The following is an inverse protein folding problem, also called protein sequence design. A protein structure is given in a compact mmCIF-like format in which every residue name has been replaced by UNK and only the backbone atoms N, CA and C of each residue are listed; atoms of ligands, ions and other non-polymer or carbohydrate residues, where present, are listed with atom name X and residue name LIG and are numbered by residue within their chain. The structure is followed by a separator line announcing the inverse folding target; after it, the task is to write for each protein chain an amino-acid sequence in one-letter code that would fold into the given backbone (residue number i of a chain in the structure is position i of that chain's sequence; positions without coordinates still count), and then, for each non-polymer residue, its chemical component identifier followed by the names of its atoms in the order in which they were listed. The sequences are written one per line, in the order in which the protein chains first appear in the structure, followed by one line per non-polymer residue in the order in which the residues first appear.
data_IF_518603589847
#
_entry.id   IF_518603589847
#
_cell.length_a   1.000
_cell.length_b   1.000
_cell.length_c   1.000
_cell.angle_alpha   90.00
_cell.angle_beta   90.00
_cell.angle_gamma   90.00
#
_symmetry.space_group_name_H-M   'P 1'
#
loop_
_entity.id
_entity.type
_entity.pdbx_description
1 polymer ?
#
# COMPACT_ATOMS: atom_id res chain seq x y z
N UNK A 1 -13.63 5.67 -14.75
CA UNK A 1 -14.11 4.35 -14.22
C UNK A 1 -13.18 3.83 -13.85
N UNK A 2 -13.15 3.97 -12.09
CA UNK A 2 -12.15 3.10 -11.59
C UNK A 2 -12.36 1.69 -11.65
N UNK A 3 -11.72 0.85 -12.24
CA UNK A 3 -11.49 -0.72 -12.59
C UNK A 3 -10.38 -1.27 -10.76
N UNK A 4 -11.21 -2.47 -10.47
CA UNK A 4 -10.78 -3.34 -9.63
C UNK A 4 -9.48 -3.57 -10.84
N UNK A 5 -8.07 -3.82 -10.79
CA UNK A 5 -6.85 -4.45 -10.78
C UNK A 5 -6.05 -5.33 -10.36
N UNK A 6 -6.47 -5.65 -9.46
CA UNK A 6 -5.94 -6.67 -8.18
C UNK A 6 -6.25 -6.31 -6.81
N UNK A 7 -5.43 -7.15 -5.93
CA UNK A 7 -5.52 -6.92 -4.56
C UNK A 7 -4.05 -6.56 -3.84
N UNK A 8 -3.92 -6.24 -2.64
CA UNK A 8 -2.52 -6.15 -1.94
C UNK A 8 -3.06 -6.13 -0.09
N UNK A 9 -2.35 -7.70 -0.18
CA UNK A 9 -2.08 -8.05 1.41
C UNK A 9 -1.17 -7.52 1.65
N UNK A 10 -1.69 -6.92 2.92
CA UNK A 10 -0.60 -6.14 4.13
C UNK A 10 0.13 -6.50 5.23
N UNK A 11 1.00 -6.63 5.23
CA UNK A 11 2.19 -7.72 6.31
C UNK A 11 2.83 -7.00 7.15
N UNK A 12 3.08 -5.67 6.90
CA UNK A 12 3.74 -5.01 7.30
C UNK A 12 3.76 -3.42 6.97
N UNK A 13 4.54 -2.34 7.57
CA UNK A 13 4.61 -1.25 7.40
C UNK A 13 5.52 -0.37 7.87
N UNK A 14 6.77 0.33 7.51
CA UNK A 14 7.69 1.65 7.85
C UNK A 14 7.59 2.80 7.11
N UNK A 15 8.12 3.61 7.76
CA UNK A 15 8.10 4.75 7.17
C UNK A 15 9.93 5.45 6.70
N UNK A 16 9.83 5.69 5.73
CA UNK A 16 11.12 5.92 5.05
C UNK A 16 11.12 8.01 5.31
N UNK A 17 12.30 7.95 6.17
CA UNK A 17 12.47 9.42 6.35
C UNK A 17 12.64 10.25 4.83
N UNK A 18 12.15 11.40 4.63
CA UNK A 18 11.88 11.97 3.48
C UNK A 18 10.46 11.59 2.67
N UNK A 19 10.36 10.43 2.36
CA UNK A 19 9.61 9.82 1.56
C UNK A 19 8.32 9.19 1.65
N UNK A 20 8.24 9.18 2.88
CA UNK A 20 6.72 8.77 3.30
C UNK A 20 6.58 6.99 4.12
N UNK A 21 5.53 6.75 3.86
CA UNK A 21 5.02 5.38 4.38
C UNK A 21 4.94 4.33 3.15
N UNK A 22 5.68 2.78 3.67
CA UNK A 22 5.81 2.05 2.81
C UNK A 22 5.43 0.91 3.19
N UNK A 23 4.34 0.40 2.04
CA UNK A 23 3.13 -1.02 2.73
C UNK A 23 3.94 -1.83 2.68
N UNK A 24 4.43 -3.13 2.95
CA UNK A 24 4.92 -4.44 2.52
C UNK A 24 4.04 -5.54 2.22
N UNK A 25 3.47 -6.68 1.38
CA UNK A 25 3.06 -7.34 1.23
C UNK A 25 2.87 -8.20 -0.06
N UNK A 26 1.72 -8.80 -0.26
CA UNK A 26 1.34 -9.48 -1.24
C UNK A 26 0.36 -9.03 -2.10
N UNK A 27 1.06 -8.87 -3.78
CA UNK A 27 0.32 -8.25 -4.33
C UNK A 27 -0.73 -9.37 -5.43
N UNK A 28 -1.54 -9.44 -5.52
CA UNK A 28 -2.16 -10.19 -6.24
C UNK A 28 -2.89 -9.41 -7.53
N UNK A 29 -2.61 -9.61 -8.96
CA UNK A 29 -2.77 -8.66 -10.35
C UNK A 29 -1.37 -7.80 -10.29
N UNK A 30 -2.55 -6.47 -10.80
CA UNK A 30 -1.37 -5.83 -11.28
C UNK A 30 -1.43 -4.46 -10.09
N UNK A 31 -0.04 -3.65 -9.94
CA UNK A 31 0.39 -2.40 -9.45
C UNK A 31 1.13 -1.44 -9.90
N UNK A 32 0.41 -0.40 -10.52
CA UNK A 32 1.62 0.83 -10.62
C UNK A 32 1.44 2.10 -9.72
N UNK A 33 2.46 2.77 -10.32
CA UNK A 33 2.72 4.01 -9.95
C UNK A 33 0.86 4.89 -10.32
N UNK A 34 0.01 5.43 -9.44
CA UNK A 34 -0.96 6.57 -9.42
C UNK A 34 -1.59 5.82 -9.39
N UNK A 35 -2.19 4.00 -9.13
CA UNK A 35 -2.59 3.09 -8.72
C UNK A 35 -3.42 3.73 -7.19
N UNK A 36 -4.99 3.47 -6.66
CA UNK A 36 -5.23 3.34 -5.39
C UNK A 36 -4.96 2.34 -5.11
N UNK A 37 -5.10 2.20 -3.61
CA UNK A 37 -5.24 1.41 -2.84
C UNK A 37 -6.77 1.66 -1.83
N UNK A 38 -7.76 1.13 -2.14
CA UNK A 38 -8.56 0.92 -1.21
C UNK A 38 -9.03 0.22 0.10
N UNK A 39 -8.77 0.83 1.36
CA UNK A 39 -8.95 -0.11 2.64
C UNK A 39 -10.42 -0.33 2.82
N UNK A 40 -11.38 -1.15 2.91
CA UNK A 40 -12.56 -0.68 4.13
C UNK A 40 -12.62 -0.44 4.89
N UNK A 41 -13.28 0.51 5.39
CA UNK A 41 -14.81 1.19 5.08
C UNK A 41 -14.19 2.56 4.65
N UNK A 42 -12.81 3.21 4.69
CA UNK A 42 -12.55 4.51 4.11
C UNK A 42 -11.11 5.21 3.85
N UNK A 43 -9.92 3.78 4.33
CA UNK A 43 -8.90 4.65 4.35
C UNK A 43 -8.20 4.41 2.51
N UNK A 44 -8.07 5.34 1.50
CA UNK A 44 -7.51 5.57 0.40
C UNK A 44 -6.19 6.20 0.02
N UNK A 45 -5.54 4.56 -0.37
CA UNK A 45 -4.16 5.52 -0.69
C UNK A 45 -3.65 5.39 -1.96
N UNK A 46 -2.50 6.24 -2.46
CA UNK A 46 -2.38 6.44 -3.40
C UNK A 46 -0.92 5.90 -4.19
N UNK A 47 -0.84 4.81 -4.60
CA UNK A 47 0.41 4.07 -4.63
C UNK A 47 1.62 4.73 -5.41
N UNK A 48 2.77 5.42 -5.34
CA UNK A 48 3.75 6.74 -5.54
C UNK A 48 5.29 5.89 -6.27
N UNK A 49 5.13 4.58 -5.61
CA UNK A 49 6.50 3.78 -6.13
C UNK A 49 6.06 2.41 -5.61
N UNK A 50 6.57 1.60 -6.87
CA UNK A 50 6.55 -0.04 -6.57
C UNK A 50 7.96 -0.97 -6.79
N UNK A 51 8.23 -1.28 -5.96
CA UNK A 51 9.72 -1.52 -4.77
C UNK A 51 9.47 -3.33 -4.89
N UNK A 52 10.51 -4.36 -5.13
CA UNK A 52 11.10 -5.23 -4.35
C UNK A 52 11.37 -5.39 -3.43
N UNK A 53 10.84 -5.76 -2.08
CA UNK A 53 11.65 -5.85 -1.17
C UNK A 53 11.87 -7.14 -0.64
N UNK A 54 13.27 -7.77 -0.06
CA UNK A 54 13.69 -9.22 0.06
C UNK A 54 13.83 -8.95 1.98
N UNK A 55 12.38 -9.35 2.35
CA UNK A 55 12.40 -9.75 3.36
C UNK A 55 12.55 -11.22 3.71
N UNK A 56 13.37 -11.34 5.10
CA UNK A 56 13.42 -12.86 5.48
C UNK A 56 13.97 -13.97 4.87
N UNK A 57 14.46 -13.33 3.35
CA UNK A 57 14.18 -14.27 2.38
C UNK A 57 13.23 -14.54 1.20
N UNK A 58 12.19 -13.98 1.48
CA UNK A 58 11.18 -13.62 0.73
C UNK A 58 10.92 -12.91 0.09
N UNK A 59 10.42 -12.36 -1.45
CA UNK A 59 10.35 -11.61 -2.45
C UNK A 59 8.81 -10.90 -1.86
N UNK A 60 8.99 -9.90 -1.76
CA UNK A 60 7.04 -9.24 -1.25
C UNK A 60 7.53 -7.78 -2.12
N UNK A 61 5.75 -7.17 -2.21
CA UNK A 61 6.16 -5.75 -2.44
C UNK A 61 6.14 -5.14 -1.53
N UNK A 62 6.66 -4.10 -2.21
CA UNK A 62 6.98 -2.67 -1.05
C UNK A 62 6.20 -1.63 -2.14
N UNK A 63 4.99 -1.09 -1.23
CA UNK A 63 4.42 0.11 -2.18
C UNK A 63 4.41 1.44 -1.04
N UNK A 64 5.43 2.50 -1.98
CA UNK A 64 5.56 3.53 -1.31
C UNK A 64 4.17 4.35 -1.66
N UNK A 65 3.28 4.81 -0.74
CA UNK A 65 2.22 5.57 -0.48
C UNK A 65 2.18 6.84 -0.05
N UNK A 66 1.63 7.62 -1.14
CA UNK A 66 1.33 9.00 -0.50
C UNK A 66 -0.24 9.19 0.33
N UNK A 67 0.64 9.99 1.79
CA UNK A 67 -0.42 10.54 2.83
C UNK A 67 -1.32 11.73 2.09
N UNK A 68 -0.95 11.67 0.91
CA UNK A 68 -2.03 12.82 1.18
C UNK A 68 -3.37 12.68 1.17
N UNK A 69 -3.94 11.74 1.10
CA UNK A 69 -5.32 11.03 1.66
C UNK A 69 -5.48 10.58 3.01
N UNK A 70 -4.27 10.44 4.01
CA UNK A 70 -4.01 9.75 4.83
C UNK A 70 -3.89 10.70 5.87
N UNK A 71 -5.11 11.24 7.01
CA UNK A 71 -3.95 12.76 8.10
C UNK A 71 -2.77 11.95 8.43
N UNK A 72 -2.19 13.14 8.07
CA UNK A 72 -0.76 13.00 8.66
C UNK A 72 0.10 12.39 9.80
N UNK A 73 -0.62 11.19 10.15
CA UNK A 73 -0.56 10.89 11.82
C UNK A 73 -1.18 9.27 12.23
N UNK A 74 -1.43 8.77 11.34
CA UNK A 74 -2.60 7.53 11.60
C UNK A 74 -2.35 6.41 10.53
N UNK A 75 -1.31 6.23 9.92
CA UNK A 75 -1.40 5.25 9.02
C UNK A 75 -0.86 3.57 10.04
N UNK A 76 -0.17 3.58 11.09
CA UNK A 76 0.26 2.84 11.79
C UNK A 76 -1.35 2.47 13.05
N UNK A 77 -2.23 3.67 13.17
CA UNK A 77 -3.12 3.62 14.05
C UNK A 77 -4.59 3.12 13.06
N UNK A 78 -4.48 2.83 12.36
CA UNK A 78 -5.08 2.69 10.51
C UNK A 78 -5.85 1.34 10.60
N UNK A 79 -4.25 0.19 11.39
CA UNK A 79 -5.10 -0.77 11.81
C UNK A 79 -4.60 -1.79 9.93
N UNK A 80 -3.67 -0.74 9.28
CA UNK A 80 -3.57 -1.65 7.43
C UNK A 80 -3.07 -3.13 7.80
N UNK A 81 -1.92 -2.80 8.51
CA UNK A 81 -1.36 -4.16 8.70
C UNK A 81 -2.20 -5.69 9.24
N UNK A 82 -2.18 -6.31 7.91
CA UNK A 82 -2.96 -8.05 8.02
C UNK A 82 -4.30 -7.40 7.45
N UNK A 83 -4.62 -5.98 6.69
CA UNK A 83 -5.84 -6.25 5.81
C UNK A 83 -5.78 -6.38 4.65
N UNK A 84 -6.15 -6.51 3.78
CA UNK A 84 -6.23 -6.63 2.29
C UNK A 84 -6.59 -5.00 1.17
N UNK A 85 -6.03 -4.37 0.92
CA UNK A 85 -6.74 -3.48 -0.08
C UNK A 85 -7.32 -4.01 -1.44
N UNK A 86 -8.42 -3.20 -2.12
CA UNK A 86 -8.55 -3.56 -3.08
C UNK A 86 -7.50 -2.56 -4.03
N UNK A 87 -7.41 -2.91 -5.14
CA UNK A 87 -5.69 -1.78 -5.99
C UNK A 87 -7.30 -1.83 -7.14
N UNK A 88 -7.57 -0.25 -7.25
CA UNK A 88 -7.98 0.38 -8.88
C UNK A 88 -7.32 1.24 -9.65
N UNK A 89 -7.59 1.45 -10.33
CA UNK A 89 -6.70 2.11 -11.60
C UNK A 89 -7.58 3.00 -12.36
#
# INVERSE_FOLDING_TARGET
MHNPVGIFAVEDAFHLTRRGWVLVGEVTGQVDPGNWLVFEPEVTLVVTSVEAINKQGVHKTGLLVSPHLASRYELPGQQLIGNTAQIMR
#
